data_IF_323820806159
#
_entry.id   IF_323820806159
#
_cell.length_a   1.000
_cell.length_b   1.000
_cell.length_c   1.000
_cell.angle_alpha   90.00
_cell.angle_beta   90.00
_cell.angle_gamma   90.00
#
_symmetry.space_group_name_H-M   'P 1'
#
loop_
_entity.id
_entity.type
_entity.pdbx_description
1 polymer ?
#
# COMPACT_ATOMS: atom_id res chain seq x y z
N UNK A 1 0.85 11.55 3.57
CA UNK A 1 -0.72 11.49 2.77
C UNK A 1 -1.77 11.97 4.25
N UNK A 2 -2.39 13.20 3.55
CA UNK A 2 -3.31 13.58 5.06
C UNK A 2 -5.05 12.57 4.61
N UNK A 3 -5.94 12.36 5.44
CA UNK A 3 -6.99 12.13 5.08
C UNK A 3 -7.70 11.98 4.17
N UNK A 4 -7.68 13.62 3.55
CA UNK A 4 -8.30 14.00 2.23
C UNK A 4 -7.27 13.10 1.20
N UNK A 5 -5.71 13.62 0.90
CA UNK A 5 -5.62 12.61 0.07
C UNK A 5 -5.59 11.53 -0.11
N UNK A 6 -6.06 10.70 0.80
CA UNK A 6 -6.24 9.36 1.07
C UNK A 6 -7.80 9.12 0.65
N UNK A 7 -8.66 9.96 0.73
CA UNK A 7 -10.17 9.43 0.50
C UNK A 7 -10.01 10.16 -1.35
N UNK A 8 -9.64 11.02 -1.64
CA UNK A 8 -9.46 11.46 -3.14
C UNK A 8 -8.92 10.76 -4.05
N UNK A 9 -8.12 9.58 -3.43
CA UNK A 9 -7.30 8.45 -4.09
C UNK A 9 -7.74 7.83 -4.50
N UNK A 10 -9.37 7.78 -3.46
CA UNK A 10 -9.77 5.77 -3.26
C UNK A 10 -9.09 4.93 -2.29
N UNK A 11 -7.83 5.38 -1.81
CA UNK A 11 -6.25 4.68 -1.06
C UNK A 11 -5.64 3.87 -1.96
N UNK A 12 -4.81 3.03 -1.68
CA UNK A 12 -4.40 1.70 -2.81
C UNK A 12 -4.78 0.48 -2.73
N UNK A 13 -4.08 0.34 -4.28
CA UNK A 13 -5.17 -1.24 -4.65
C UNK A 13 -4.80 -2.17 -3.95
N UNK A 14 -6.30 -2.95 -3.68
CA UNK A 14 -5.70 -3.96 -3.08
C UNK A 14 -5.71 -5.56 -3.79
N UNK A 15 -5.60 -5.34 -4.86
CA UNK A 15 -5.18 -6.61 -6.18
C UNK A 15 -3.91 -6.46 -5.98
N UNK A 16 -2.61 -6.17 -6.03
CA UNK A 16 -1.48 -6.53 -6.27
C UNK A 16 -0.97 -7.65 -4.58
N UNK A 17 -0.84 -8.77 -5.05
CA UNK A 17 -0.26 -9.68 -4.38
C UNK A 17 1.36 -10.54 -5.18
N UNK A 18 1.98 -10.49 -4.30
CA UNK A 18 3.58 -10.53 -4.79
C UNK A 18 3.96 -9.23 -4.83
N UNK A 19 5.52 -8.99 -4.76
CA UNK A 19 6.34 -7.95 -5.47
C UNK A 19 6.04 -7.09 -6.30
N UNK A 20 6.15 -6.13 -6.18
CA UNK A 20 5.89 -4.75 -7.00
C UNK A 20 4.64 -4.13 -7.86
N UNK A 21 5.44 -2.79 -8.05
CA UNK A 21 3.92 -1.79 -8.93
C UNK A 21 2.69 -1.83 -7.61
N UNK A 22 2.37 -1.89 -6.64
CA UNK A 22 1.23 -1.03 -5.88
C UNK A 22 2.00 -0.06 -5.49
N UNK A 23 2.81 0.40 -5.16
CA UNK A 23 3.62 2.19 -5.06
C UNK A 23 3.77 2.75 -6.28
N UNK A 24 3.78 2.52 -7.12
CA UNK A 24 3.74 2.92 -8.33
C UNK A 24 2.31 3.32 -8.83
N UNK A 25 1.24 2.19 -8.90
CA UNK A 25 0.00 2.69 -8.82
C UNK A 25 -0.70 3.75 -7.65
N UNK A 26 -0.46 3.45 -6.71
CA UNK A 26 -0.63 4.70 -5.60
C UNK A 26 0.22 6.23 -6.42
N UNK A 27 1.09 6.03 -6.98
CA UNK A 27 1.77 7.30 -7.12
C UNK A 27 0.85 7.86 -8.57
N UNK A 28 0.76 6.79 -9.79
CA UNK A 28 -0.32 7.34 -10.41
C UNK A 28 -1.48 8.11 -9.79
N UNK A 29 -2.26 7.04 -9.16
CA UNK A 29 -3.28 7.48 -7.98
C UNK A 29 -3.06 8.73 -7.35
N UNK A 30 -2.35 9.16 -6.89
CA UNK A 30 -1.77 10.69 -6.58
C UNK A 30 -2.02 11.70 -7.96
N UNK A 31 -1.46 11.82 -9.22
CA UNK A 31 -1.49 11.73 -10.45
C UNK A 31 -3.05 12.04 -10.67
N UNK A 32 -3.90 11.06 -10.61
CA UNK A 32 -5.05 10.89 -11.39
C UNK A 32 -6.25 11.50 -10.26
N UNK A 33 -5.39 12.24 -9.12
CA UNK A 33 -6.67 13.00 -8.02
C UNK A 33 -5.79 14.36 -8.30
N UNK A 34 -5.30 14.76 -9.36
CA UNK A 34 -4.56 16.42 -9.35
C UNK A 34 -3.51 16.37 -8.25
N UNK A 35 -3.27 15.66 -7.01
CA UNK A 35 -2.62 16.18 -5.92
C UNK A 35 -0.53 15.94 -6.97
N UNK A 36 0.44 16.60 -6.10
CA UNK A 36 1.52 16.78 -6.29
C UNK A 36 2.40 15.92 -5.54
N UNK A 37 3.48 15.31 -6.00
CA UNK A 37 4.46 14.63 -4.77
C UNK A 37 5.26 15.37 -4.46
N UNK A 38 5.33 15.95 -3.07
CA UNK A 38 6.46 16.60 -2.25
C UNK A 38 7.39 15.50 -1.83
N UNK A 39 8.89 15.91 -2.12
CA UNK A 39 10.01 15.75 -1.31
C UNK A 39 10.85 16.63 -0.15
N UNK A 40 11.71 16.13 0.93
CA UNK A 40 11.77 16.78 1.53
C UNK A 40 13.04 17.06 1.26
N UNK A 41 13.85 18.01 1.96
CA UNK A 41 15.66 18.45 1.32
C UNK A 41 16.58 16.80 1.33
N UNK A 42 16.73 16.03 0.26
CA UNK A 42 17.94 14.78 0.58
C UNK A 42 18.66 15.07 1.40
N UNK A 43 19.38 16.11 2.00
CA UNK A 43 20.28 16.30 2.78
C UNK A 43 19.92 16.05 4.38
N UNK A 44 18.49 16.20 4.63
CA UNK A 44 17.82 15.64 5.94
C UNK A 44 17.03 14.98 5.99
N UNK A 45 16.20 14.27 4.99
CA UNK A 45 15.35 12.96 4.81
C UNK A 45 16.44 11.84 4.29
N UNK A 46 17.19 11.38 5.14
CA UNK A 46 17.93 9.90 4.48
C UNK A 46 17.91 8.84 5.47
N UNK A 47 17.24 7.33 4.74
CA UNK A 47 16.89 6.59 5.40
C UNK A 47 17.94 5.61 5.55
N UNK A 48 18.06 4.61 6.32
CA UNK A 48 19.00 3.90 6.45
C UNK A 48 17.81 2.11 6.68
N UNK A 49 18.01 1.26 5.41
CA UNK A 49 17.23 -0.17 5.68
C UNK A 49 18.06 -0.84 6.59
N UNK A 50 17.17 -1.75 7.24
CA UNK A 50 17.84 -2.41 7.97
C UNK A 50 18.26 -4.04 7.03
N UNK A 51 19.35 -4.42 7.37
CA UNK A 51 19.61 -5.78 6.61
C UNK A 51 18.43 -6.80 6.34
N UNK A 52 18.27 -7.75 5.30
CA UNK A 52 17.24 -8.36 5.64
C UNK A 52 17.58 -9.04 4.21
N UNK A 53 16.94 -10.12 4.27
CA UNK A 53 16.91 -11.40 3.08
C UNK A 53 15.93 -11.21 2.04
N UNK A 54 15.87 -11.57 0.96
CA UNK A 54 14.51 -11.28 -0.06
C UNK A 54 13.79 -12.12 0.86
N UNK A 55 12.62 -11.96 1.10
CA UNK A 55 11.39 -12.33 1.80
C UNK A 55 10.84 -13.67 0.90
N UNK A 56 10.77 -14.99 1.24
CA UNK A 56 10.09 -16.04 0.76
C UNK A 56 8.61 -15.90 -0.27
N UNK A 57 7.94 -15.09 1.08
CA UNK A 57 6.62 -14.61 0.70
C UNK A 57 6.26 -13.57 -0.91
N UNK A 58 8.11 -13.31 -1.16
CA UNK A 58 7.52 -11.74 -2.01
C UNK A 58 7.97 -12.02 -2.99
N UNK A 59 7.85 -13.44 -3.84
CA UNK A 59 8.02 -13.57 -5.38
C UNK A 59 7.55 -12.00 -6.35
N UNK A 60 8.15 -12.29 -7.50
CA UNK A 60 7.62 -10.63 -8.02
C UNK A 60 6.60 -11.34 -8.44
N UNK A 61 5.42 -10.07 -8.53
CA UNK A 61 4.04 -10.71 -8.98
C UNK A 61 4.27 -10.29 -10.90
N UNK A 62 3.75 -11.63 -11.30
CA UNK A 62 4.39 -11.77 -12.88
C UNK A 62 3.13 -10.56 -13.46
N UNK A 63 1.77 -10.31 -12.99
CA UNK A 63 0.29 -9.43 -13.28
C UNK A 63 1.25 -7.90 -12.90
N UNK A 64 2.13 -7.27 -12.51
CA UNK A 64 2.51 -6.50 -12.05
C UNK A 64 2.32 -5.08 -13.09
N UNK A 65 3.38 -5.58 -14.27
CA UNK A 65 3.47 -4.69 -15.38
C UNK A 65 1.69 -4.49 -15.64
N UNK A 66 1.05 -5.58 -15.97
CA UNK A 66 -0.15 -5.46 -16.73
C UNK A 66 -1.22 -4.61 -16.09
N UNK A 67 -1.28 -5.14 -14.58
CA UNK A 67 -2.22 -4.51 -13.60
C UNK A 67 -1.73 -2.98 -13.49
N UNK A 68 -0.44 -2.15 -13.28
CA UNK A 68 -0.16 -0.80 -13.69
C UNK A 68 -0.59 -0.03 -14.86
N UNK A 69 -0.44 -0.74 -15.97
CA UNK A 69 -1.25 -0.15 -17.60
C UNK A 69 -2.39 -0.32 -17.00
N UNK A 70 -3.31 -0.67 -16.30
CA UNK A 70 -4.49 -1.14 -15.88
C UNK A 70 -4.88 -0.33 -15.12
N UNK A 71 -4.22 0.47 -13.94
CA UNK A 71 -4.66 1.52 -13.21
C UNK A 71 -5.19 2.67 -13.36
N UNK A 72 -5.53 3.27 -14.32
CA UNK A 72 -6.39 4.43 -14.25
C UNK A 72 -8.02 3.67 -14.43
N UNK A 73 -8.21 2.58 -15.08
CA UNK A 73 -9.39 1.60 -15.35
C UNK A 73 -9.91 1.20 -14.26
N UNK A 74 -8.92 0.82 -13.67
CA UNK A 74 -9.05 0.16 -12.11
C UNK A 74 -9.08 1.32 -11.01
N UNK A 75 -8.73 2.09 -10.86
CA UNK A 75 -8.71 2.94 -9.87
C UNK A 75 -10.13 3.36 -9.10
N UNK A 76 -11.00 3.02 -9.85
CA UNK A 76 -12.55 3.59 -8.87
C UNK A 76 -13.24 2.48 -8.73
N UNK A 77 -12.53 0.91 -8.75
CA UNK A 77 -13.43 -0.07 -8.39
C UNK A 77 -12.24 -0.87 -7.45
N UNK A 78 -11.42 -0.61 -7.32
CA UNK A 78 -9.98 -1.50 -6.52
C UNK A 78 -9.65 -0.05 -5.45
N UNK A 79 -10.31 -0.20 -4.62
CA UNK A 79 -10.55 1.31 -3.21
C UNK A 79 -10.46 0.74 -1.83
N UNK A 80 -10.03 1.39 -1.04
CA UNK A 80 -10.38 1.09 0.57
C UNK A 80 -11.46 0.53 0.70
N UNK A 81 -12.50 1.10 0.03
CA UNK A 81 -14.04 0.22 0.18
C UNK A 81 -14.29 -1.13 -0.23
N UNK A 82 -13.30 -1.38 -1.42
CA UNK A 82 -13.46 -2.46 -1.50
C UNK A 82 -12.66 -3.81 -0.93
N UNK A 83 -12.05 -3.23 -0.23
CA UNK A 83 -10.98 -4.51 0.59
C UNK A 83 -12.02 -5.61 1.52
N UNK A 84 -11.44 -6.70 1.55
CA UNK A 84 -12.37 -7.83 2.17
C UNK A 84 -11.11 -8.01 3.15
N UNK A 85 -11.20 -8.51 4.24
CA UNK A 85 -10.30 -8.85 5.31
C UNK A 85 -11.54 -9.20 6.66
N UNK A 86 -10.27 -10.02 7.27
CA UNK A 86 -11.30 -10.09 8.91
C UNK A 86 -9.90 -9.92 10.39
N UNK A 87 -10.47 -9.45 11.02
CA UNK A 87 -9.53 -9.24 12.16
C UNK A 87 -9.69 -10.40 13.31
N UNK A 88 -8.49 -11.33 13.11
CA UNK A 88 -8.21 -11.86 14.03
C UNK A 88 -7.90 -11.79 15.67
N UNK A 89 -7.25 -11.17 15.74
CA UNK A 89 -6.51 -10.33 17.09
C UNK A 89 -6.37 -8.85 16.88
N UNK A 90 -6.37 -8.09 18.26
CA UNK A 90 -6.13 -6.89 18.62
C UNK A 90 -5.58 -6.55 19.70
N UNK A 91 -4.28 -6.44 19.89
CA UNK A 91 -4.31 -5.88 21.37
C UNK A 91 -2.95 -4.89 21.46
N UNK A 92 -2.99 -4.27 22.75
CA UNK A 92 -1.55 -3.63 22.97
C UNK A 92 -0.24 -4.40 23.34
N UNK A 93 0.40 -4.34 22.81
CA UNK A 93 1.70 -5.15 22.83
C UNK A 93 2.87 -4.59 23.75
N UNK A 94 4.40 -5.22 23.73
CA UNK A 94 5.30 -4.53 24.42
C UNK A 94 5.10 -3.31 25.64
N UNK A 95 4.70 -3.64 26.46
CA UNK A 95 3.99 -2.94 27.59
C UNK A 95 3.66 -1.37 26.84
N UNK A 96 2.97 -1.08 25.85
CA UNK A 96 2.40 0.32 25.09
C UNK A 96 2.78 0.68 23.92
N UNK A 97 4.23 -0.29 23.40
CA UNK A 97 4.63 0.88 22.45
C UNK A 97 4.12 0.51 20.91
N UNK A 98 3.37 -0.47 20.66
CA UNK A 98 2.24 -0.26 19.37
C UNK A 98 1.01 -1.57 19.26
N UNK A 99 -0.35 -0.75 18.97
CA UNK A 99 -1.13 -1.92 18.73
C UNK A 99 -0.84 -2.19 17.51
N UNK A 100 -1.12 -3.97 18.27
CA UNK A 100 -1.05 -5.36 17.31
C UNK A 100 -2.34 -5.41 16.59
N UNK A 101 -2.43 -5.60 15.37
CA UNK A 101 -3.46 -6.21 14.64
C UNK A 101 -2.98 -7.13 13.86
N UNK A 102 -3.82 -7.99 13.78
CA UNK A 102 -3.47 -9.60 12.92
C UNK A 102 -4.73 -9.38 12.23
N UNK A 103 -4.48 -9.78 11.03
CA UNK A 103 -5.78 -10.06 9.83
C UNK A 103 -5.15 -11.32 9.24
N UNK A 104 -6.86 -11.29 8.51
CA UNK A 104 -6.70 -12.40 6.87
C UNK A 104 -7.59 -12.02 6.07
N UNK A 105 -6.73 -11.68 5.24
CA UNK A 105 -6.99 -11.40 3.76
C UNK A 105 -7.62 -12.08 2.33
N UNK A 106 -7.95 -13.45 3.16
CA UNK A 106 -8.30 -14.10 2.28
C UNK A 106 -9.78 -15.11 2.45
N UNK A 107 -9.78 -14.81 3.80
CA UNK A 107 -11.29 -15.13 3.74
C UNK A 107 -12.38 -13.96 3.92
N UNK A 108 -12.59 -14.07 2.49
CA UNK A 108 -14.04 -13.48 1.91
C UNK A 108 -14.83 -15.10 2.35
#
# INVERSE_FOLDING_TARGET
>A
MTAVHFNETHGFPNSYFGWGGEDDDMSRRLTFAHFKLTRRDLKIARYTMLKHTHDAGNAPNPRRYKRLAEAKKLWKSDTFQSIKYRVLQRSLRHSGLYYYLQVDLLLS
#
